data_IF_059607564327
#
_entry.id   IF_059607564327
#
_cell.length_a   1.000
_cell.length_b   1.000
_cell.length_c   1.000
_cell.angle_alpha   90.00
_cell.angle_beta   90.00
_cell.angle_gamma   90.00
#
_symmetry.space_group_name_H-M   'P 1'
#
loop_
_entity.id
_entity.type
_entity.pdbx_description
1 polymer ?
#
# COMPACT_ATOMS: atom_id res chain seq x y z
N UNK A 1 61.80 -13.27 -40.27
CA UNK A 1 61.23 -11.70 -40.40
C UNK A 1 60.34 -11.71 -40.42
N UNK A 2 58.93 -11.36 -39.62
CA UNK A 2 57.65 -10.86 -39.72
C UNK A 2 57.13 -10.11 -38.47
N UNK A 3 56.68 -9.18 -39.02
CA UNK A 3 56.69 -7.78 -38.03
C UNK A 3 55.64 -7.48 -36.66
N UNK A 4 55.93 -6.79 -35.90
CA UNK A 4 54.68 -6.66 -34.96
C UNK A 4 54.12 -5.30 -35.67
N UNK A 5 52.34 -5.95 -35.69
CA UNK A 5 51.69 -4.18 -35.45
C UNK A 5 50.14 -4.46 -34.32
N UNK A 6 50.94 -3.90 -33.57
CA UNK A 6 49.74 -3.25 -32.41
C UNK A 6 48.88 -2.75 -32.60
N UNK A 7 47.60 -2.88 -32.25
CA UNK A 7 46.62 -1.99 -32.08
C UNK A 7 45.64 -2.25 -30.68
N UNK A 8 45.93 -0.92 -30.41
CA UNK A 8 45.78 -0.52 -29.17
C UNK A 8 44.14 -0.76 -29.00
N UNK A 9 43.17 -1.39 -28.53
CA UNK A 9 41.98 -1.20 -27.96
C UNK A 9 41.68 0.03 -26.83
N UNK A 10 41.32 0.62 -27.64
CA UNK A 10 40.59 1.73 -26.28
C UNK A 10 39.50 0.75 -25.47
N UNK A 11 39.42 1.26 -24.57
CA UNK A 11 38.57 0.40 -23.33
C UNK A 11 37.13 1.25 -23.29
N UNK A 12 35.81 0.98 -23.47
CA UNK A 12 35.31 1.66 -23.41
C UNK A 12 34.71 2.65 -21.88
N UNK A 13 34.18 3.90 -22.26
CA UNK A 13 34.23 4.74 -20.77
C UNK A 13 32.95 3.80 -20.11
N UNK A 14 32.90 3.71 -18.81
CA UNK A 14 31.65 3.34 -17.93
C UNK A 14 30.57 4.04 -18.38
N UNK A 15 29.21 3.72 -17.96
CA UNK A 15 28.25 4.41 -18.00
C UNK A 15 27.64 5.13 -16.99
N UNK A 16 27.63 6.42 -16.98
CA UNK A 16 27.50 7.38 -15.95
C UNK A 16 25.62 6.37 -15.32
N UNK A 17 25.69 6.33 -13.80
CA UNK A 17 24.96 5.58 -12.69
C UNK A 17 23.16 6.50 -13.30
N UNK A 18 22.54 5.68 -13.09
CA UNK A 18 21.00 6.39 -13.31
C UNK A 18 20.94 7.45 -12.18
N UNK A 19 21.41 7.41 -11.23
CA UNK A 19 21.49 8.17 -10.35
C UNK A 19 21.97 9.93 -11.05
N UNK A 20 22.88 9.76 -11.78
CA UNK A 20 23.41 11.12 -12.07
C UNK A 20 22.46 11.52 -13.12
N UNK A 21 21.69 10.69 -13.94
CA UNK A 21 20.58 11.45 -15.16
C UNK A 21 19.55 11.68 -14.48
N UNK A 22 18.51 10.86 -13.60
CA UNK A 22 17.57 11.82 -12.19
C UNK A 22 18.03 13.31 -12.24
N UNK A 23 19.13 13.61 -11.90
CA UNK A 23 19.55 14.90 -11.22
C UNK A 23 20.14 15.92 -12.37
N UNK A 24 20.40 15.47 -13.24
CA UNK A 24 20.62 16.31 -14.57
C UNK A 24 18.81 16.77 -15.00
N UNK A 25 18.11 15.85 -15.25
CA UNK A 25 16.67 15.88 -15.48
C UNK A 25 16.05 16.91 -14.21
N UNK A 26 16.44 16.92 -13.44
CA UNK A 26 15.61 17.71 -12.14
C UNK A 26 16.66 19.41 -12.30
N UNK A 27 17.65 19.38 -12.38
CA UNK A 27 18.08 20.55 -12.92
C UNK A 27 17.92 21.16 -14.44
N UNK A 28 17.63 20.55 -15.14
CA UNK A 28 16.98 20.44 -16.14
C UNK A 28 15.43 21.51 -16.67
N UNK A 29 14.60 21.08 -15.34
CA UNK A 29 14.18 21.31 -15.08
C UNK A 29 13.25 22.62 -13.94
N UNK A 30 14.59 22.66 -12.89
CA UNK A 30 14.54 23.87 -12.39
C UNK A 30 14.86 25.15 -13.03
N UNK A 31 15.64 25.12 -13.94
CA UNK A 31 15.82 26.27 -14.89
C UNK A 31 15.18 27.09 -15.66
N UNK A 32 13.68 25.92 -15.37
CA UNK A 32 12.03 26.28 -16.24
C UNK A 32 11.40 26.79 -15.59
N UNK A 33 11.62 27.54 -14.49
CA UNK A 33 10.74 27.97 -13.13
C UNK A 33 11.22 29.32 -12.76
N UNK A 34 10.34 30.23 -12.72
CA UNK A 34 10.29 31.54 -12.14
C UNK A 34 9.61 32.14 -11.11
N UNK A 35 9.68 32.76 -10.16
CA UNK A 35 9.07 32.79 -8.94
C UNK A 35 7.63 33.70 -8.56
N UNK A 36 6.77 33.79 -7.96
CA UNK A 36 5.41 34.71 -7.75
C UNK A 36 5.46 36.26 -7.72
N UNK A 37 5.06 37.20 -8.39
CA UNK A 37 4.88 38.44 -8.31
C UNK A 37 4.03 38.79 -6.81
N UNK A 38 4.65 40.04 -6.40
CA UNK A 38 3.65 40.72 -5.03
C UNK A 38 3.56 42.12 -5.31
N UNK A 39 3.15 42.36 -4.44
CA UNK A 39 1.64 43.65 -4.72
C UNK A 39 1.93 44.86 -4.67
N UNK A 40 1.20 45.65 -5.03
CA UNK A 40 1.44 46.89 -5.84
C UNK A 40 0.87 48.07 -4.46
N UNK A 41 1.91 48.92 -4.17
CA UNK A 41 1.50 50.66 -4.05
C UNK A 41 2.90 51.25 -3.67
N UNK A 42 2.37 52.63 -4.26
CA UNK A 42 3.52 53.56 -4.34
C UNK A 42 4.00 54.61 -3.27
N UNK A 43 4.98 55.83 -4.12
CA UNK A 43 6.08 56.63 -3.89
C UNK A 43 6.47 57.14 -2.37
N UNK A 44 7.94 57.27 -2.54
CA UNK A 44 8.69 58.82 -2.39
C UNK A 44 10.08 58.36 -1.82
N UNK A 45 11.13 58.97 -3.04
CA UNK A 45 12.15 59.75 -2.63
C UNK A 45 13.49 58.96 -2.42
N UNK A 46 14.17 59.91 -3.14
CA UNK A 46 15.64 60.05 -3.97
C UNK A 46 17.18 59.88 -2.19
N UNK A 47 18.04 59.50 -2.11
CA UNK A 47 19.08 59.88 -2.19
C UNK A 47 20.19 58.49 -2.65
N UNK A 48 21.26 58.64 -3.84
CA UNK A 48 22.40 58.37 -4.67
C UNK A 48 23.59 57.61 -3.85
N UNK A 49 23.76 56.75 -4.08
CA UNK A 49 25.77 56.09 -4.39
C UNK A 49 25.26 54.95 -5.49
N UNK A 50 25.99 55.06 -6.81
CA UNK A 50 26.50 54.05 -6.83
C UNK A 50 27.16 53.12 -6.30
N UNK A 51 27.34 51.88 -7.16
CA UNK A 51 27.92 50.60 -8.09
C UNK A 51 26.97 49.43 -8.23
N UNK A 52 26.92 48.80 -9.46
CA UNK A 52 26.29 47.66 -9.46
C UNK A 52 25.58 47.11 -10.16
N UNK A 53 25.42 47.73 -11.28
CA UNK A 53 24.78 46.92 -12.49
C UNK A 53 24.38 45.70 -12.62
N UNK A 54 23.64 44.98 -13.76
CA UNK A 54 22.19 44.79 -14.62
C UNK A 54 21.46 43.73 -13.58
N UNK A 55 20.23 44.12 -14.08
CA UNK A 55 19.38 44.52 -15.29
C UNK A 55 17.92 43.32 -15.24
N UNK A 56 16.73 43.55 -14.93
CA UNK A 56 15.62 42.81 -14.94
C UNK A 56 15.13 42.90 -16.81
N UNK A 57 14.62 42.02 -17.21
CA UNK A 57 14.02 42.52 -18.72
C UNK A 57 12.70 41.41 -18.04
N UNK A 58 11.66 41.73 -18.70
CA UNK A 58 10.39 40.84 -18.61
C UNK A 58 10.17 40.55 -20.00
N UNK A 59 9.52 39.17 -20.40
CA UNK A 59 9.44 38.95 -21.60
C UNK A 59 7.84 37.86 -21.46
N UNK A 60 6.69 38.37 -22.16
CA UNK A 60 6.03 37.71 -23.01
C UNK A 60 6.17 37.19 -23.61
N UNK A 61 5.88 35.45 -24.10
CA UNK A 61 6.15 35.18 -25.49
C UNK A 61 4.84 33.92 -25.38
N UNK A 62 3.76 34.36 -26.62
CA UNK A 62 2.90 33.70 -26.67
C UNK A 62 3.88 32.52 -28.05
N UNK A 63 3.93 31.03 -28.19
CA UNK A 63 4.25 30.41 -28.88
C UNK A 63 3.54 29.80 -30.16
N UNK A 64 3.47 29.92 -31.46
CA UNK A 64 3.30 29.48 -32.76
C UNK A 64 3.84 28.25 -32.73
N UNK A 65 4.05 26.86 -32.94
CA UNK A 65 4.91 25.76 -33.14
C UNK A 65 5.27 25.73 -34.38
N UNK A 66 6.71 25.35 -34.56
CA UNK A 66 7.42 24.77 -36.10
C UNK A 66 8.16 23.91 -35.90
N UNK A 67 8.54 22.93 -36.51
CA UNK A 67 8.86 21.64 -36.27
C UNK A 67 10.69 21.92 -37.08
N UNK A 68 11.39 21.61 -36.14
CA UNK A 68 12.73 20.96 -37.12
C UNK A 68 13.69 19.79 -35.91
N UNK A 69 14.09 19.10 -36.87
CA UNK A 69 15.20 17.92 -36.10
C UNK A 69 15.23 17.29 -34.75
N UNK A 70 14.82 15.89 -34.74
CA UNK A 70 15.30 15.41 -33.64
C UNK A 70 17.03 14.43 -34.07
N UNK A 71 17.74 14.55 -33.02
CA UNK A 71 19.08 14.01 -33.21
C UNK A 71 18.54 12.88 -32.81
N UNK A 72 18.61 11.45 -33.37
CA UNK A 72 18.25 10.17 -32.77
C UNK A 72 19.64 9.36 -32.30
N UNK A 73 19.74 9.97 -30.95
CA UNK A 73 20.49 8.91 -29.64
C UNK A 73 19.21 7.97 -29.58
N UNK A 74 19.33 6.74 -29.28
CA UNK A 74 18.77 5.68 -28.60
C UNK A 74 18.79 6.24 -27.26
N UNK A 75 17.59 6.43 -26.76
CA UNK A 75 17.73 6.97 -25.30
C UNK A 75 18.03 5.42 -24.75
N UNK A 76 18.51 5.69 -23.26
CA UNK A 76 18.57 4.54 -22.60
C UNK A 76 17.07 4.21 -22.31
N UNK A 77 17.01 2.82 -21.65
CA UNK A 77 16.15 1.95 -21.48
C UNK A 77 15.53 2.23 -20.47
N UNK A 78 16.30 2.47 -19.51
CA UNK A 78 16.54 3.11 -17.68
C UNK A 78 15.67 4.16 -18.13
N UNK A 79 16.33 5.14 -18.43
CA UNK A 79 16.18 6.41 -18.76
C UNK A 79 14.67 6.80 -19.24
N UNK A 80 14.21 6.34 -20.34
CA UNK A 80 12.82 5.94 -20.85
C UNK A 80 11.54 5.52 -19.81
N UNK A 81 12.13 4.82 -19.31
CA UNK A 81 11.07 4.15 -18.41
C UNK A 81 11.09 5.16 -17.04
N UNK A 82 12.17 5.66 -16.69
CA UNK A 82 12.21 6.74 -15.39
C UNK A 82 11.08 7.94 -15.92
N UNK A 83 11.52 8.53 -17.11
CA UNK A 83 10.48 9.52 -17.90
C UNK A 83 9.08 9.23 -18.12
N UNK A 84 9.13 7.65 -18.08
CA UNK A 84 7.34 6.91 -18.11
C UNK A 84 6.80 7.10 -17.06
N UNK A 85 7.54 6.65 -15.88
CA UNK A 85 7.21 6.47 -14.70
C UNK A 85 6.86 8.11 -13.96
N UNK A 86 7.44 9.10 -14.32
CA UNK A 86 7.05 10.23 -13.94
C UNK A 86 6.25 10.86 -15.00
N UNK A 87 5.62 10.45 -16.17
CA UNK A 87 4.51 11.14 -16.31
C UNK A 87 3.24 10.59 -15.94
N UNK A 88 3.30 8.99 -15.94
CA UNK A 88 2.18 7.96 -14.80
C UNK A 88 2.04 8.54 -13.96
N UNK A 89 2.91 8.41 -13.28
CA UNK A 89 3.19 9.55 -11.95
C UNK A 89 2.25 10.53 -11.49
N UNK A 90 2.60 11.55 -12.47
CA UNK A 90 1.84 13.04 -12.56
C UNK A 90 0.31 12.44 -13.16
N UNK A 91 -0.24 11.82 -13.91
CA UNK A 91 -1.27 11.65 -14.41
C UNK A 91 -2.46 10.86 -13.45
N UNK A 92 -2.24 9.98 -12.62
CA UNK A 92 -2.47 9.23 -11.49
C UNK A 92 -2.50 9.82 -10.64
N UNK A 93 -2.16 11.10 -10.21
CA UNK A 93 -2.02 11.97 -8.95
C UNK A 93 -0.99 10.94 -7.90
N UNK A 94 -0.02 10.34 -8.26
CA UNK A 94 0.75 9.52 -7.61
C UNK A 94 1.61 10.79 -6.26
N UNK A 95 1.49 10.13 -5.08
CA UNK A 95 2.34 11.37 -4.52
C UNK A 95 3.71 10.90 -3.88
N UNK A 96 4.24 9.13 -4.53
CA UNK A 96 5.57 8.93 -4.58
C UNK A 96 5.86 7.84 -5.71
N UNK A 97 7.11 8.03 -6.43
CA UNK A 97 7.45 7.39 -7.30
C UNK A 97 8.76 6.27 -6.65
N UNK A 98 8.77 5.05 -6.75
CA UNK A 98 9.78 3.60 -5.91
C UNK A 98 10.25 3.54 -7.57
N UNK A 99 11.56 3.77 -7.32
CA UNK A 99 12.57 2.42 -7.90
C UNK A 99 13.60 1.79 -7.11
N UNK A 100 13.58 0.13 -7.52
CA UNK A 100 14.21 -0.42 -7.06
C UNK A 100 14.74 -0.83 -8.07
N UNK A 101 16.22 -0.91 -7.50
CA UNK A 101 17.32 -1.65 -8.57
C UNK A 101 18.44 -2.63 -7.69
N UNK A 102 18.76 -3.80 -7.76
CA UNK A 102 19.72 -4.44 -7.64
C UNK A 102 21.06 -3.68 -7.28
N UNK A 103 22.17 -3.99 -6.75
CA UNK A 103 23.39 -3.65 -6.22
C UNK A 103 24.49 -5.11 -6.10
N UNK A 104 25.60 -5.04 -6.41
CA UNK A 104 26.28 -6.26 -6.22
C UNK A 104 26.11 -6.43 -4.95
N UNK A 105 26.15 -7.58 -4.17
CA UNK A 105 26.50 -8.40 -2.65
C UNK A 105 27.38 -7.87 -1.76
N UNK A 106 27.62 -7.39 -0.73
CA UNK A 106 28.37 -6.63 0.25
C UNK A 106 29.04 -8.16 0.53
N UNK A 107 27.92 -9.14 0.86
CA UNK A 107 28.42 -10.36 2.29
C UNK A 107 27.63 -11.46 1.73
N UNK A 108 27.93 -12.29 1.51
CA UNK A 108 27.68 -14.12 1.74
C UNK A 108 26.39 -14.39 0.67
N UNK A 109 26.26 -14.73 -0.18
CA UNK A 109 25.16 -15.18 -1.28
C UNK A 109 24.72 -16.06 -0.52
N UNK A 110 23.09 -15.35 0.35
CA UNK A 110 22.52 -16.13 -0.19
C UNK A 110 21.62 -16.47 -1.48
N UNK A 111 21.42 -17.12 -2.09
CA UNK A 111 21.17 -17.57 -3.46
C UNK A 111 19.44 -17.39 -3.17
N UNK A 112 18.80 -17.06 -2.28
CA UNK A 112 17.41 -16.77 -2.40
C UNK A 112 16.85 -15.05 -2.31
N UNK A 113 18.15 -14.67 -2.29
CA UNK A 113 17.64 -12.94 -2.18
C UNK A 113 18.48 -11.88 -2.65
N UNK A 114 18.15 -11.23 -3.12
CA UNK A 114 19.10 -9.66 -4.02
C UNK A 114 19.40 -8.32 -3.02
N UNK A 115 20.28 -8.33 -2.94
CA UNK A 115 20.55 -6.70 -2.34
C UNK A 115 20.23 -5.83 -2.91
N UNK A 116 18.96 -5.01 -2.84
CA UNK A 116 18.75 -3.64 -3.66
C UNK A 116 18.60 -2.58 -3.20
N UNK A 117 19.10 -1.59 -3.97
CA UNK A 117 18.56 -0.12 -3.52
C UNK A 117 17.15 -0.31 -3.92
N UNK A 118 16.40 0.95 -3.14
CA UNK A 118 15.43 1.60 -2.64
C UNK A 118 14.99 3.10 -2.59
N UNK A 119 15.00 3.61 -3.89
CA UNK A 119 14.69 5.21 -4.19
C UNK A 119 13.41 5.58 -4.06
N UNK A 120 13.60 6.35 -3.25
CA UNK A 120 11.73 6.77 -2.99
C UNK A 120 11.78 8.79 -3.37
N UNK A 121 11.22 8.85 -4.30
CA UNK A 121 11.08 10.64 -4.53
C UNK A 121 9.02 10.34 -4.02
N UNK A 122 9.54 11.57 -2.98
CA UNK A 122 7.72 12.28 -2.77
C UNK A 122 7.73 13.06 -3.43
N UNK A 123 6.53 13.61 -3.82
CA UNK A 123 5.52 14.68 -4.31
C UNK A 123 5.63 16.09 -2.71
N UNK A 124 6.46 17.07 -3.10
CA UNK A 124 6.13 18.19 -2.11
C UNK A 124 5.42 19.14 -2.08
N UNK A 125 5.41 20.75 -1.58
CA UNK A 125 4.97 21.31 -2.42
C UNK A 125 5.40 21.57 -3.73
N UNK A 126 4.37 22.56 -4.74
CA UNK A 126 4.88 23.54 -6.01
C UNK A 126 5.81 22.20 -6.16
N UNK A 127 5.18 21.31 -7.08
CA UNK A 127 5.91 20.14 -7.89
C UNK A 127 7.69 20.09 -7.38
N UNK A 128 7.66 20.25 -6.27
CA UNK A 128 9.40 19.35 -5.81
C UNK A 128 9.33 18.58 -5.24
N UNK A 129 9.98 17.54 -5.75
CA UNK A 129 10.40 15.85 -4.66
C UNK A 129 11.48 15.51 -3.69
N UNK A 130 10.84 15.19 -2.72
CA UNK A 130 12.17 14.68 -1.33
C UNK A 130 12.68 13.42 -1.92
N UNK A 131 13.79 13.04 -2.31
CA UNK A 131 14.23 11.85 -2.17
C UNK A 131 14.81 11.68 -1.48
N UNK A 132 14.54 10.02 -1.02
CA UNK A 132 15.07 9.15 -0.01
C UNK A 132 15.59 7.41 -0.97
N UNK A 133 16.57 7.57 -0.43
CA UNK A 133 17.58 6.39 -0.96
C UNK A 133 17.52 5.29 0.76
N UNK A 134 17.49 4.20 0.69
CA UNK A 134 18.00 2.85 1.43
C UNK A 134 18.62 1.60 1.16
N UNK A 135 19.28 1.01 1.36
CA UNK A 135 19.43 -0.35 0.80
C UNK A 135 18.70 -1.58 1.99
N UNK A 136 18.33 -2.49 1.03
CA UNK A 136 17.47 -3.48 2.03
C UNK A 136 17.68 -5.26 1.13
N UNK A 137 17.61 -6.21 1.58
CA UNK A 137 17.39 -7.08 0.80
C UNK A 137 15.72 -8.01 0.77
N UNK A 138 15.52 -8.30 -0.99
CA UNK A 138 14.85 -8.30 -1.27
C UNK A 138 14.63 -9.70 -1.97
N UNK A 139 13.49 -10.76 -1.38
CA UNK A 139 13.40 -12.03 -2.09
C UNK A 139 13.73 -12.03 -3.58
N UNK A 140 14.12 -13.54 -4.68
CA UNK A 140 14.17 -13.14 -5.72
C UNK A 140 12.59 -12.99 -5.88
N UNK A 141 12.32 -12.56 -7.18
CA UNK A 141 11.09 -12.47 -7.91
C UNK A 141 10.59 -13.58 -8.49
N UNK A 142 9.38 -14.45 -8.18
CA UNK A 142 8.55 -15.82 -9.20
C UNK A 142 7.87 -14.90 -10.11
N UNK A 143 7.89 -15.77 -11.67
CA UNK A 143 7.43 -14.99 -12.09
C UNK A 143 5.46 -15.16 -11.79
N UNK A 144 5.15 -14.06 -11.98
CA UNK A 144 3.74 -13.11 -11.92
C UNK A 144 3.78 -12.97 -10.62
N UNK A 145 4.49 -13.31 -9.30
CA UNK A 145 4.44 -12.97 -8.09
C UNK A 145 4.88 -11.25 -7.83
N UNK A 146 4.10 -10.45 -7.17
CA UNK A 146 4.60 -9.30 -6.78
C UNK A 146 4.79 -9.48 -5.38
N UNK A 147 4.93 -9.97 -4.82
CA UNK A 147 5.02 -10.52 -2.99
C UNK A 147 6.18 -10.15 -2.73
N UNK A 148 7.77 -9.73 -3.42
CA UNK A 148 8.48 -9.08 -2.66
C UNK A 148 8.34 -7.58 -3.12
N UNK A 149 7.93 -6.59 -3.61
CA UNK A 149 7.70 -5.62 -4.47
C UNK A 149 6.64 -5.51 -2.84
N UNK A 150 5.67 -6.11 -2.71
CA UNK A 150 4.84 -5.59 -1.58
C UNK A 150 5.72 -5.52 -0.24
N UNK A 151 6.38 -6.39 -0.03
CA UNK A 151 7.61 -6.66 0.81
C UNK A 151 8.20 -5.27 1.05
N UNK A 152 9.12 -4.79 -0.33
CA UNK A 152 9.44 -3.74 -0.24
C UNK A 152 9.02 -2.38 0.26
N UNK A 153 7.38 -2.38 -0.06
CA UNK A 153 6.43 -1.09 -0.18
C UNK A 153 6.06 -1.38 1.53
N UNK A 154 5.63 -2.31 2.20
CA UNK A 154 5.58 -2.62 4.00
C UNK A 154 7.11 -2.05 4.19
N UNK A 155 8.59 -2.25 3.94
CA UNK A 155 9.24 -1.64 5.12
C UNK A 155 9.16 -0.21 4.45
N UNK A 156 9.47 0.50 3.24
CA UNK A 156 9.44 1.71 3.10
C UNK A 156 7.95 2.58 4.09
N UNK A 157 7.31 1.80 4.15
CA UNK A 157 6.14 2.62 4.99
C UNK A 157 6.37 2.53 6.38
N UNK A 158 6.76 0.94 6.91
CA UNK A 158 7.13 1.34 8.34
C UNK A 158 8.28 2.29 8.13
N UNK A 159 9.04 2.67 7.70
CA UNK A 159 10.53 3.82 7.91
C UNK A 159 9.41 5.17 7.39
N UNK A 160 8.35 5.02 7.21
CA UNK A 160 7.66 6.76 7.29
C UNK A 160 8.26 7.25 5.92
N UNK A 161 8.09 6.86 4.85
CA UNK A 161 8.73 7.34 3.76
C UNK A 161 7.86 7.42 3.01
N UNK A 162 7.06 6.12 2.38
CA UNK A 162 5.54 6.35 1.96
C UNK A 162 4.47 6.02 3.55
N UNK A 163 3.46 6.81 3.02
CA UNK A 163 2.31 7.06 4.20
C UNK A 163 1.21 6.66 3.17
N UNK A 164 -0.03 6.57 4.83
CA UNK A 164 -1.27 6.37 4.45
C UNK A 164 -2.03 6.69 3.49
N UNK A 165 -3.02 6.03 2.84
CA UNK A 165 -3.66 7.32 1.22
C UNK A 165 -2.53 7.97 0.51
N UNK A 166 -1.16 7.61 0.37
CA UNK A 166 -0.42 7.52 -0.73
C UNK A 166 -0.87 6.94 -2.25
N UNK A 167 -0.87 7.29 -2.87
CA UNK A 167 -0.32 6.53 -4.31
C UNK A 167 0.83 6.46 -4.65
N UNK A 168 1.19 5.28 -5.02
CA UNK A 168 2.68 4.68 -5.31
C UNK A 168 2.69 4.53 -6.83
N UNK A 169 3.63 5.00 -7.29
CA UNK A 169 3.95 4.31 -8.68
C UNK A 169 5.98 3.26 -8.79
N UNK A 170 5.61 2.63 -8.70
CA UNK A 170 7.00 1.57 -8.44
C UNK A 170 7.08 0.89 -9.39
N UNK A 171 8.52 0.70 -9.81
CA UNK A 171 9.77 0.70 -11.26
C UNK A 171 10.50 0.03 -10.85
N UNK A 172 10.43 -1.20 -11.60
CA UNK A 172 11.72 -2.09 -11.28
C UNK A 172 12.55 -1.87 -13.30
N UNK A 173 13.57 -2.36 -13.43
CA UNK A 173 14.32 -2.65 -13.95
C UNK A 173 14.98 -4.29 -14.34
N UNK A 174 15.62 -4.32 -15.29
CA UNK A 174 15.86 -5.87 -15.95
C UNK A 174 17.27 -6.18 -14.35
N UNK A 175 17.29 -5.27 -13.80
CA UNK A 175 18.48 -5.99 -12.42
C UNK A 175 17.91 -6.61 -11.44
N UNK A 176 16.40 -6.91 -11.70
CA UNK A 176 15.87 -8.08 -10.69
C UNK A 176 15.51 -9.11 -11.54
N UNK A 177 15.71 -9.65 -12.15
CA UNK A 177 16.19 -10.87 -12.82
C UNK A 177 14.86 -11.80 -13.53
N UNK A 178 13.83 -10.71 -13.52
CA UNK A 178 12.59 -11.36 -14.15
C UNK A 178 12.37 -11.73 -15.98
N UNK A 179 13.99 -11.15 -16.61
CA UNK A 179 13.68 -11.32 -18.76
C UNK A 179 13.04 -10.13 -18.61
N UNK A 180 12.32 -9.82 -18.22
CA UNK A 180 11.61 -8.33 -18.24
C UNK A 180 12.84 -6.90 -18.34
N UNK A 181 12.48 -6.09 -19.43
CA UNK A 181 13.61 -4.52 -19.64
C UNK A 181 13.00 -3.67 -18.18
N UNK A 182 12.11 -3.82 -17.80
CA UNK A 182 10.85 -2.72 -17.08
C UNK A 182 9.85 -3.46 -16.73
N UNK A 183 9.67 -3.25 -15.40
CA UNK A 183 7.79 -3.57 -14.59
C UNK A 183 7.11 -2.38 -13.97
N UNK A 184 5.98 -1.62 -14.09
CA UNK A 184 5.40 -0.85 -13.73
C UNK A 184 4.29 -1.11 -13.09
N UNK A 185 4.41 -0.89 -11.18
CA UNK A 185 2.77 -0.83 -10.59
C UNK A 185 2.67 0.34 -9.96
N UNK A 186 1.12 -0.02 -10.26
CA UNK A 186 0.59 1.61 -9.40
C UNK A 186 -0.18 1.04 -8.19
N UNK A 187 -0.15 1.31 -7.16
CA UNK A 187 -0.56 0.90 -5.79
C UNK A 187 -1.00 2.15 -4.80
N UNK A 188 -2.20 1.96 -4.27
CA UNK A 188 -2.80 2.54 -3.38
C UNK A 188 -2.67 2.11 -1.99
N UNK A 189 -1.68 2.48 -1.30
CA UNK A 189 -0.88 2.36 -0.17
C UNK A 189 -2.21 1.76 0.86
N UNK A 190 -3.11 2.16 0.56
CA UNK A 190 -5.09 1.44 1.65
C UNK A 190 -4.88 0.15 1.67
N UNK A 191 -5.14 -0.12 -0.31
CA UNK A 191 -4.56 -1.53 -0.32
C UNK A 191 -3.94 -2.73 -0.43
N UNK A 192 -2.75 -1.98 -0.56
CA UNK A 192 -1.36 -2.86 0.13
C UNK A 192 -1.06 -3.54 1.70
N UNK A 193 -1.83 -2.54 2.39
CA UNK A 193 -2.02 -2.89 3.88
C UNK A 193 -2.96 -2.89 3.77
N UNK A 194 -4.09 -3.26 3.30
CA UNK A 194 -5.03 -4.14 3.08
C UNK A 194 -4.60 -6.14 3.01
N UNK A 195 -3.47 -6.11 2.33
CA UNK A 195 -3.36 -7.39 1.52
C UNK A 195 -2.01 -8.09 1.95
N UNK A 196 -1.17 -7.25 2.81
CA UNK A 196 -0.33 -7.47 4.07
C UNK A 196 -0.60 -8.35 4.86
N UNK A 197 -1.67 -7.12 5.77
CA UNK A 197 -2.60 -8.07 6.85
C UNK A 197 -3.14 -9.06 6.58
N UNK A 198 -3.81 -8.80 5.14
CA UNK A 198 -4.44 -10.06 4.93
C UNK A 198 -3.58 -11.62 4.51
N UNK A 199 -2.42 -11.44 4.39
CA UNK A 199 -1.61 -12.70 4.19
C UNK A 199 -0.96 -13.27 5.49
N UNK A 200 -0.81 -12.30 6.47
CA UNK A 200 -0.68 -12.58 8.24
C UNK A 200 -2.30 -13.32 8.69
N UNK A 201 -3.30 -12.98 8.10
CA UNK A 201 -4.38 -13.99 8.61
C UNK A 201 -5.09 -15.14 7.68
N UNK A 202 -4.42 -15.42 6.61
CA UNK A 202 -4.70 -16.51 5.86
C UNK A 202 -3.76 -18.06 6.07
N UNK A 203 -3.46 -17.97 7.13
CA UNK A 203 -2.88 -19.10 7.99
C UNK A 203 -3.99 -19.91 8.64
N UNK A 204 -5.25 -19.31 9.00
CA UNK A 204 -6.22 -19.59 9.55
C UNK A 204 -7.23 -20.07 8.47
N UNK A 205 -7.62 -19.04 7.76
CA UNK A 205 -8.95 -19.28 6.79
C UNK A 205 -8.45 -18.43 5.10
N UNK A 206 -9.56 -19.43 3.71
CA UNK A 206 -8.59 -19.05 2.76
C UNK A 206 -8.92 -17.41 2.70
N UNK A 207 -8.07 -16.88 1.39
CA UNK A 207 -8.05 -15.08 1.48
C UNK A 207 -9.92 -14.85 1.11
N UNK A 208 -10.64 -15.68 0.08
CA UNK A 208 -11.92 -15.59 -0.22
C UNK A 208 -12.37 -15.04 0.40
N UNK A 209 -12.92 -15.78 1.67
CA UNK A 209 -13.69 -16.09 2.82
C UNK A 209 -13.31 -14.54 3.18
N UNK A 210 -12.33 -14.50 4.03
CA UNK A 210 -11.57 -13.55 4.83
C UNK A 210 -12.01 -12.06 4.13
N UNK A 211 -12.06 -12.15 3.12
CA UNK A 211 -12.57 -10.77 2.01
C UNK A 211 -14.02 -10.87 2.15
N UNK A 212 -14.64 -12.07 1.66
CA UNK A 212 -15.71 -11.57 1.51
C UNK A 212 -16.34 -11.15 3.05
N UNK A 213 -15.87 -11.44 4.17
CA UNK A 213 -16.29 -11.10 6.00
C UNK A 213 -15.98 -9.33 5.26
N UNK A 214 -14.52 -8.72 5.74
CA UNK A 214 -14.79 -7.63 5.38
C UNK A 214 -15.11 -6.97 4.84
N UNK A 215 -15.86 -7.16 3.15
CA UNK A 215 -16.40 -6.35 2.29
C UNK A 215 -18.04 -6.09 3.71
N UNK A 216 -18.59 -7.53 3.37
CA UNK A 216 -19.84 -7.07 4.06
C UNK A 216 -19.46 -5.81 5.64
N UNK A 217 -18.62 -6.71 6.45
CA UNK A 217 -18.37 -5.54 7.67
C UNK A 217 -17.83 -4.45 6.99
N UNK A 218 -17.29 -3.79 6.22
CA UNK A 218 -17.51 -2.25 5.29
C UNK A 218 -18.64 -1.90 5.33
N UNK A 219 -19.84 -2.59 4.68
CA UNK A 219 -20.84 -2.07 4.31
C UNK A 219 -21.47 -1.74 5.58
N UNK A 220 -21.56 -2.65 5.90
CA UNK A 220 -22.04 -2.77 8.04
C UNK A 220 -21.87 -1.51 8.52
N UNK A 221 -20.24 -1.08 8.32
CA UNK A 221 -20.10 -0.10 9.34
C UNK A 221 -20.67 1.35 8.45
N UNK A 222 -20.65 1.00 7.10
CA UNK A 222 -20.93 2.18 6.69
C UNK A 222 -22.17 3.08 6.72
N UNK A 223 -23.01 1.92 6.29
CA UNK A 223 -24.11 2.01 5.80
C UNK A 223 -25.26 1.36 7.49
N UNK A 224 -24.84 0.90 7.78
CA UNK A 224 -25.69 0.77 9.16
C UNK A 224 -27.10 -0.41 8.50
N UNK A 225 -27.92 -0.31 9.79
CA UNK A 225 -29.30 -1.31 8.78
C UNK A 225 -30.01 -0.49 9.09
N UNK A 226 -30.92 0.49 7.49
CA UNK A 226 -32.07 1.19 7.18
C UNK A 226 -31.27 2.57 7.59
N UNK A 227 -30.00 2.99 7.50
CA UNK A 227 -29.34 4.09 7.92
C UNK A 227 -28.99 4.01 9.16
N UNK A 228 -29.10 3.02 10.34
CA UNK A 228 -29.11 3.35 11.92
C UNK A 228 -27.76 2.58 12.41
N UNK A 229 -26.54 2.97 12.27
CA UNK A 229 -25.27 2.57 13.07
C UNK A 229 -25.32 0.76 13.82
N UNK A 230 -24.99 -0.11 13.33
CA UNK A 230 -25.17 -1.58 13.91
C UNK A 230 -23.85 -1.92 14.17
N UNK A 231 -23.82 -2.49 15.12
CA UNK A 231 -22.26 -3.01 15.74
C UNK A 231 -22.53 -4.82 15.23
N UNK A 232 -21.62 -5.48 14.72
CA UNK A 232 -21.77 -6.32 14.68
C UNK A 232 -20.43 -7.48 14.66
N UNK A 233 -20.03 -8.80 15.21
CA UNK A 233 -18.81 -9.35 14.85
C UNK A 233 -19.17 -10.84 14.22
N UNK A 234 -18.25 -11.24 13.41
CA UNK A 234 -17.61 -12.36 12.50
C UNK A 234 -16.69 -13.26 13.50
N UNK A 235 -16.60 -14.55 13.84
CA UNK A 235 -15.66 -15.46 14.30
C UNK A 235 -15.52 -16.56 13.20
N UNK A 236 -14.27 -16.69 12.65
CA UNK A 236 -13.95 -17.49 11.83
C UNK A 236 -13.15 -18.63 12.32
N UNK A 237 -13.32 -19.94 11.71
CA UNK A 237 -12.09 -20.66 12.59
C UNK A 237 -12.98 -22.11 12.77
N UNK A 238 -11.74 -22.68 13.02
CA UNK A 238 -12.62 -24.23 13.33
C UNK A 238 -14.12 -24.18 14.83
N UNK A 239 -15.03 -24.53 13.38
CA UNK A 239 -16.29 -24.67 14.15
C UNK A 239 -16.10 -25.30 15.65
N UNK A 240 -16.08 -26.20 15.91
CA UNK A 240 -15.51 -27.29 17.14
C UNK A 240 -15.31 -26.51 18.13
N UNK A 241 -13.76 -25.86 17.53
CA UNK A 241 -13.15 -25.46 18.68
C UNK A 241 -13.89 -24.43 18.87
N UNK A 242 -14.71 -23.36 18.24
CA UNK A 242 -15.07 -22.14 18.41
C UNK A 242 -16.85 -22.42 19.39
N UNK A 243 -17.35 -23.25 19.01
CA UNK A 243 -18.48 -23.47 19.76
C UNK A 243 -18.21 -23.76 20.97
N UNK A 244 -17.44 -24.56 21.22
CA UNK A 244 -17.08 -25.03 23.20
C UNK A 244 -17.17 -23.47 23.55
N UNK A 245 -16.90 -22.20 23.19
CA UNK A 245 -17.31 -21.03 24.33
C UNK A 245 -18.18 -20.46 23.94
N UNK A 246 -19.12 -21.13 23.01
CA UNK A 246 -20.61 -19.81 22.50
C UNK A 246 -21.56 -20.82 23.17
N UNK A 247 -22.45 -19.73 23.41
CA UNK A 247 -24.03 -19.86 23.63
C UNK A 247 -25.13 -19.51 22.75
N UNK A 248 -26.03 -20.31 22.46
CA UNK A 248 -26.88 -19.71 21.17
C UNK A 248 -27.81 -19.03 22.28
N UNK A 249 -28.21 -17.65 22.12
CA UNK A 249 -28.90 -16.41 22.65
C UNK A 249 -30.60 -16.68 21.94
N UNK A 250 -30.58 -16.52 20.69
CA UNK A 250 -32.24 -16.73 20.34
C UNK A 250 -31.98 -17.67 19.07
N UNK A 251 -33.17 -17.59 18.21
CA UNK A 251 -33.09 -18.84 17.15
C UNK A 251 -32.21 -18.50 15.94
N UNK A 252 -31.17 -19.65 15.92
CA UNK A 252 -30.15 -19.50 14.71
C UNK A 252 -30.87 -19.40 13.52
N UNK A 253 -30.69 -18.68 12.89
CA UNK A 253 -31.35 -18.47 11.31
C UNK A 253 -30.83 -18.90 10.11
N UNK A 254 -29.73 -19.86 10.98
CA UNK A 254 -28.81 -20.78 9.11
C UNK A 254 -28.94 -22.30 9.99
N UNK A 255 -29.51 -22.29 11.11
CA UNK A 255 -29.65 -23.63 11.44
C UNK A 255 -30.12 -24.96 10.68
N UNK A 256 -31.15 -24.56 9.98
CA UNK A 256 -31.86 -25.04 8.63
C UNK A 256 -31.97 -25.37 7.73
N UNK A 257 -30.79 -24.70 7.28
CA UNK A 257 -29.88 -23.93 6.14
C UNK A 257 -29.04 -25.33 5.62
N UNK A 258 -29.03 -25.91 4.55
CA UNK A 258 -27.80 -26.93 4.38
C UNK A 258 -26.48 -25.78 4.25
N UNK A 259 -25.41 -26.60 4.13
CA UNK A 259 -23.98 -26.12 4.11
C UNK A 259 -24.09 -25.48 2.57
N UNK A 260 -24.34 -26.23 2.21
CA UNK A 260 -23.85 -25.37 0.37
C UNK A 260 -24.71 -24.27 0.19
N UNK A 261 -25.93 -23.67 0.85
CA UNK A 261 -26.06 -22.41 0.79
C UNK A 261 -26.09 -21.29 1.69
N UNK A 262 -25.41 -21.71 2.41
CA UNK A 262 -25.03 -20.61 3.85
C UNK A 262 -23.04 -20.52 3.82
N UNK A 263 -23.19 -20.50 2.33
CA UNK A 263 -21.30 -19.79 2.33
C UNK A 263 -21.22 -18.57 2.68
N UNK A 264 -20.76 -17.58 3.32
CA UNK A 264 -19.94 -16.23 3.55
C UNK A 264 -19.96 -15.48 2.03
N UNK A 265 -19.33 -16.46 1.08
CA UNK A 265 -18.77 -16.21 -0.17
C UNK A 265 -19.92 -15.97 -1.35
N UNK A 266 -21.15 -15.95 -0.96
CA UNK A 266 -21.98 -16.41 -1.71
C UNK A 266 -22.88 -14.79 -1.21
N UNK A 267 -22.66 -14.38 -2.34
CA UNK A 267 -23.24 -12.69 -2.92
C UNK A 267 -24.63 -12.75 -2.77
N UNK A 268 -25.05 -13.63 -2.79
CA UNK A 268 -27.10 -13.60 -2.20
C UNK A 268 -27.47 -13.64 -0.83
N UNK A 269 -26.71 -14.11 -0.23
CA UNK A 269 -26.76 -14.15 1.33
C UNK A 269 -26.68 -12.75 1.95
N UNK A 270 -25.68 -11.87 1.18
CA UNK A 270 -24.99 -10.72 1.77
C UNK A 270 -26.17 -9.70 2.55
N UNK A 271 -27.51 -9.07 2.14
CA UNK A 271 -28.49 -8.60 2.59
C UNK A 271 -29.04 -9.58 3.54
N UNK A 272 -28.83 -10.67 3.85
CA UNK A 272 -29.79 -11.45 4.69
C UNK A 272 -28.80 -11.53 5.65
N UNK A 273 -27.57 -11.25 5.68
CA UNK A 273 -26.37 -11.22 6.41
C UNK A 273 -26.55 -10.12 6.97
N UNK A 274 -26.52 -8.88 6.57
CA UNK A 274 -26.81 -7.79 6.78
C UNK A 274 -27.82 -7.55 7.86
N UNK A 275 -29.14 -7.67 7.58
CA UNK A 275 -30.13 -7.70 8.00
C UNK A 275 -29.87 -8.33 9.47
N UNK A 276 -29.26 -9.77 9.79
CA UNK A 276 -29.00 -10.47 10.72
C UNK A 276 -27.55 -9.87 11.25
N UNK A 277 -27.50 -8.71 11.51
CA UNK A 277 -26.42 -8.15 11.81
C UNK A 277 -26.38 -7.37 13.12
N UNK A 278 -28.09 -6.99 13.43
CA UNK A 278 -28.94 -6.07 14.36
C UNK A 278 -28.66 -7.14 15.35
N UNK A 279 -28.69 -8.86 15.43
CA UNK A 279 -28.95 -9.55 16.05
C UNK A 279 -28.11 -9.44 17.38
N UNK A 280 -28.15 -9.71 18.88
CA UNK A 280 -27.06 -9.39 19.47
C UNK A 280 -26.33 -10.88 19.83
N UNK A 281 -24.73 -10.79 19.55
CA UNK A 281 -24.14 -11.56 19.61
C UNK A 281 -22.97 -11.47 18.65
N UNK A 282 -22.57 -12.67 17.86
CA UNK A 282 -21.74 -12.77 16.56
C UNK A 282 -22.24 -13.51 15.41
N UNK A 283 -21.94 -14.09 14.58
CA UNK A 283 -21.77 -14.79 13.50
C UNK A 283 -20.63 -15.94 13.57
N UNK A 284 -21.10 -16.82 14.02
CA UNK A 284 -19.93 -18.33 13.87
C UNK A 284 -19.71 -19.09 12.52
N UNK A 285 -18.61 -18.64 11.82
CA UNK A 285 -18.41 -19.23 10.41
C UNK A 285 -16.91 -20.17 10.24
N UNK A 286 -17.40 -21.42 9.94
CA UNK A 286 -16.07 -23.00 9.99
C UNK A 286 -15.47 -22.12 8.72
N UNK A 287 -14.09 -22.39 9.16
CA UNK A 287 -13.09 -22.60 8.15
C UNK A 287 -13.53 -22.77 6.56
N UNK A 288 -14.36 -23.66 5.98
CA UNK A 288 -15.18 -24.07 4.85
C UNK A 288 -15.41 -22.80 4.27
N UNK A 289 -16.01 -21.65 5.30
CA UNK A 289 -16.83 -20.73 5.02
C UNK A 289 -18.31 -20.66 5.09
N UNK A 290 -18.76 -21.69 5.64
CA UNK A 290 -19.86 -22.22 6.12
C UNK A 290 -20.30 -21.25 7.23
N UNK A 291 -21.54 -20.61 7.23
CA UNK A 291 -21.66 -19.65 8.77
C UNK A 291 -23.00 -20.67 9.30
N UNK A 292 -22.19 -21.12 10.39
CA UNK A 292 -22.76 -21.63 11.64
C UNK A 292 -24.05 -21.31 12.11
N UNK A 293 -23.84 -20.16 12.52
CA UNK A 293 -24.69 -18.87 13.63
C UNK A 293 -24.92 -17.92 13.24
N UNK A 294 -25.94 -17.52 13.74
CA UNK A 294 -25.94 -15.62 14.30
C UNK A 294 -26.71 -15.44 15.47
N UNK A 295 -26.37 -14.66 15.90
CA UNK A 295 -26.88 -14.12 17.27
C UNK A 295 -25.98 -15.27 18.42
N UNK A 296 -25.01 -15.13 18.49
CA UNK A 296 -24.23 -16.83 19.31
C UNK A 296 -23.71 -15.41 20.33
N UNK A 297 -23.79 -15.84 21.84
CA UNK A 297 -23.30 -15.17 22.48
C UNK A 297 -21.55 -16.00 23.26
N UNK A 298 -20.66 -15.01 22.75
CA UNK A 298 -19.20 -15.73 23.50
C UNK A 298 -19.11 -15.91 24.87
N UNK A 299 -19.55 -17.25 25.36
CA UNK A 299 -19.05 -17.24 26.98
C UNK A 299 -17.59 -17.43 27.09
N UNK A 300 -16.59 -16.76 27.10
CA UNK A 300 -15.17 -16.21 27.67
C UNK A 300 -14.60 -15.55 28.13
N UNK A 301 -13.79 -15.94 29.32
CA UNK A 301 -13.20 -14.76 30.42
C UNK A 301 -11.94 -13.73 29.60
N UNK A 302 -12.40 -12.60 29.75
CA UNK A 302 -11.47 -11.58 29.02
C UNK A 302 -10.63 -11.49 30.19
N UNK A 303 -9.34 -11.68 30.10
CA UNK A 303 -7.96 -11.67 30.87
C UNK A 303 -7.84 -9.52 31.11
N UNK A 304 -7.11 -9.71 32.23
CA UNK A 304 -6.81 -8.07 32.64
C UNK A 304 -5.86 -7.59 31.43
N UNK A 305 -5.27 -8.46 30.44
CA UNK A 305 -4.45 -7.93 29.26
C UNK A 305 -5.21 -7.41 28.40
N UNK A 306 -6.06 -8.10 27.81
CA UNK A 306 -6.94 -7.75 27.15
C UNK A 306 -8.12 -6.86 27.32
N UNK A 307 -8.26 -6.37 28.17
CA UNK A 307 -9.21 -5.60 29.23
C UNK A 307 -8.08 -4.36 28.84
N UNK A 308 -7.02 -4.22 29.45
CA UNK A 308 -6.11 -2.97 29.53
C UNK A 308 -5.43 -2.78 28.32
N UNK A 309 -5.80 -3.40 27.25
CA UNK A 309 -4.94 -3.30 25.82
C UNK A 309 -6.29 -2.59 25.39
N UNK A 310 -7.86 -3.13 25.40
CA UNK A 310 -8.73 -2.51 24.45
C UNK A 310 -9.68 -1.44 25.66
N UNK A 311 -8.78 -1.09 26.73
CA UNK A 311 -9.81 0.02 27.07
C UNK A 311 -10.31 0.80 26.29
N UNK A 312 -11.99 1.50 26.79
CA UNK A 312 -12.62 2.09 26.10
C UNK A 312 -13.32 1.48 24.78
N UNK A 313 -12.90 0.36 24.37
CA UNK A 313 -13.87 -0.61 23.62
C UNK A 313 -15.00 -1.63 23.85
N UNK A 314 -15.93 -1.83 23.33
CA UNK A 314 -17.26 -2.45 24.20
C UNK A 314 -17.31 -4.04 24.72
N UNK A 315 -17.81 -4.42 24.96
CA UNK A 315 -17.60 -5.65 25.59
C UNK A 315 -17.77 -6.99 23.96
N UNK A 316 -18.33 -6.63 23.11
CA UNK A 316 -17.96 -7.51 22.08
C UNK A 316 -16.72 -7.44 21.51
N UNK A 317 -15.70 -6.09 21.54
CA UNK A 317 -14.45 -6.20 21.36
C UNK A 317 -13.58 -7.58 22.15
N UNK A 318 -13.85 -7.20 23.11
CA UNK A 318 -13.13 -7.76 24.15
C UNK A 318 -13.25 -9.30 24.23
N UNK A 319 -14.30 -9.73 23.77
CA UNK A 319 -15.15 -11.08 23.93
C UNK A 319 -14.50 -11.81 22.18
N UNK A 320 -14.50 -10.85 21.23
CA UNK A 320 -13.70 -11.44 19.56
C UNK A 320 -11.92 -11.64 20.03
N UNK A 321 -11.52 -10.62 21.01
CA UNK A 321 -10.31 -10.97 21.33
C UNK A 321 -9.96 -11.96 22.51
N UNK A 322 -10.79 -12.14 23.14
CA UNK A 322 -10.25 -13.54 24.15
C UNK A 322 -10.56 -14.50 23.42
N UNK A 323 -11.80 -15.06 22.45
CA UNK A 323 -12.23 -16.34 21.74
C UNK A 323 -10.52 -16.35 20.89
N UNK A 324 -10.32 -15.21 20.31
CA UNK A 324 -9.53 -15.46 19.22
C UNK A 324 -7.64 -15.69 19.77
N UNK A 325 -7.62 -15.70 21.16
CA UNK A 325 -6.21 -16.11 21.87
C UNK A 325 -6.61 -17.39 22.75
N UNK A 326 -8.15 -18.00 22.51
CA UNK A 326 -8.44 -19.12 23.49
C UNK A 326 -8.36 -20.39 22.44
N UNK A 327 -8.93 -19.97 21.19
CA UNK A 327 -9.04 -21.05 19.55
C UNK A 327 -7.76 -20.18 18.42
N UNK A 328 -7.57 -21.67 17.37
CA UNK A 328 -7.24 -20.67 16.19
C UNK A 328 -8.61 -20.14 15.51
N UNK A 329 -8.74 -19.00 15.60
CA UNK A 329 -9.43 -18.22 14.59
C UNK A 329 -9.12 -16.91 14.83
N UNK A 330 -9.89 -15.98 14.16
CA UNK A 330 -9.67 -14.65 13.62
C UNK A 330 -11.11 -14.20 13.57
N UNK A 331 -11.11 -12.97 14.57
CA UNK A 331 -12.38 -12.14 14.46
C UNK A 331 -12.72 -10.82 14.24
N UNK A 332 -13.56 -10.32 13.16
CA UNK A 332 -13.79 -9.10 12.57
C UNK A 332 -15.25 -8.28 13.23
N UNK A 333 -14.52 -7.14 13.94
CA UNK A 333 -15.89 -6.30 14.58
C UNK A 333 -16.15 -5.49 13.74
N UNK A 334 -17.43 -4.99 14.18
CA UNK A 334 -17.99 -3.80 13.76
C UNK A 334 -18.58 -2.89 14.62
N UNK A 335 -17.52 -1.69 15.02
CA UNK A 335 -18.19 -0.49 16.40
C UNK A 335 -19.53 0.02 15.88
N UNK A 336 -20.42 -0.12 16.30
CA UNK A 336 -21.81 0.94 16.34
C UNK A 336 -21.33 2.31 16.71
N UNK A 337 -20.49 3.13 17.08
CA UNK A 337 -20.35 4.11 17.42
C UNK A 337 -19.44 4.93 16.59
N UNK A 338 -19.33 4.05 15.06
CA UNK A 338 -18.65 5.21 14.10
C UNK A 338 -17.96 3.98 12.88
N UNK A 339 -18.65 2.84 13.13
CA UNK A 339 -18.54 2.29 11.92
C UNK A 339 -17.10 1.14 12.08
N UNK A 340 -16.03 2.10 12.39
CA UNK A 340 -14.98 1.02 12.45
C UNK A 340 -14.19 -0.05 12.64
N UNK A 341 -13.99 -0.71 12.10
CA UNK A 341 -13.93 -1.80 11.86
C UNK A 341 -12.62 -2.26 12.51
N UNK A 342 -12.48 -3.56 13.33
CA UNK A 342 -11.28 -4.47 13.73
C UNK A 342 -10.77 -5.65 13.18
N UNK A 343 -10.16 -6.25 13.08
CA UNK A 343 -9.67 -7.40 12.98
C UNK A 343 -8.83 -8.38 14.60
N UNK A 344 -9.14 -8.88 14.94
CA UNK A 344 -8.48 -10.04 16.10
C UNK A 344 -7.86 -11.00 15.70
N UNK A 345 -6.78 -11.48 15.96
CA UNK A 345 -6.56 -12.57 16.22
C UNK A 345 -5.57 -12.73 17.53
N UNK A 346 -5.03 -14.12 18.03
CA UNK A 346 -4.24 -14.83 18.77
C UNK A 346 -4.97 -13.70 20.05
N UNK A 347 -5.61 -12.84 19.98
CA UNK A 347 -6.09 -12.13 21.20
C UNK A 347 -5.49 -10.40 21.12
N UNK A 348 -4.77 -10.04 19.80
CA UNK A 348 -4.20 -9.02 19.39
C UNK A 348 -5.56 -7.93 18.11
N UNK A 349 -5.17 -7.00 18.42
CA UNK A 349 -5.67 -5.98 16.37
C UNK A 349 -5.03 -6.82 15.77
N UNK A 350 -4.66 -6.79 14.73
CA UNK A 350 -4.18 -7.47 13.58
C UNK A 350 -4.51 -6.16 12.31
N UNK A 351 -5.72 -5.15 12.60
CA UNK A 351 -6.20 -4.88 11.36
C UNK A 351 -6.78 -3.73 11.69
N UNK A 352 -6.97 -2.34 11.41
CA UNK A 352 -8.42 -1.47 11.21
C UNK A 352 -8.52 -0.78 10.52
N UNK A 353 -9.76 -0.91 9.56
CA UNK A 353 -10.18 -0.25 8.49
C UNK A 353 -10.97 1.26 9.04
#
# INVERSE_FOLDING_TARGET
>A
QVHHEGGSLEQPAEPKSTQEITAQAAQAVEAQAQPPSPPIQGPAQECATAVGSFGSEQYEISTSVSEEAVDNKIKNIDEVIGLAATSIGKEVGANCIVSVERKPNISGADDNCLDVEVVIFRKGRNNSYKKVAYRTKMKKMLQGSIIPVKELLTEAIKKEYIKKGDRVVCVENESIGLGYKGMLFIFDVDNIFFDISMTHLTDIVTPDILEAVIEIAVEIGREGFEGKPVGTAFVIGDKDEIMQYTKQMIINPFQAIPEEQKKITDPSLKETIKSFAQLDGVFVIDKSGTIISAGTYLNVNVDKEISDALSGLGTRHRSCAAITKLTKSIAVVVSQSGGQIRIFKGGQIMMRL
#
